data_IF_987669379815
#
_entry.id   IF_987669379815
#
_cell.length_a   1.000
_cell.length_b   1.000
_cell.length_c   1.000
_cell.angle_alpha   90.00
_cell.angle_beta   90.00
_cell.angle_gamma   90.00
#
_symmetry.space_group_name_H-M   'P 1'
#
loop_
_entity.id
_entity.type
_entity.pdbx_description
1 polymer ?
#
# COMPACT_ATOMS: atom_id res chain seq x y z
N UNK A 1 15.82 -4.76 11.90
CA UNK A 1 16.43 -4.14 12.48
C UNK A 1 16.96 -2.33 11.34
N UNK A 2 16.99 -1.71 12.29
CA UNK A 2 17.10 -0.37 11.89
C UNK A 2 17.96 -0.29 10.67
N UNK A 3 18.01 0.72 9.92
CA UNK A 3 19.26 0.96 9.15
C UNK A 3 20.10 1.89 9.41
N UNK A 4 21.23 1.88 9.06
CA UNK A 4 22.57 3.11 9.80
C UNK A 4 21.81 4.68 9.83
N UNK A 5 21.08 4.78 8.80
CA UNK A 5 20.29 6.17 9.06
C UNK A 5 19.22 5.90 10.46
N UNK A 6 18.51 5.27 10.21
CA UNK A 6 17.36 5.28 11.65
C UNK A 6 18.08 4.83 12.83
N UNK A 7 19.26 4.34 13.02
CA UNK A 7 19.78 4.39 14.44
C UNK A 7 20.44 5.77 14.89
N UNK A 8 21.52 6.42 14.13
CA UNK A 8 21.91 7.86 14.05
C UNK A 8 20.80 8.97 14.09
N UNK A 9 19.51 8.67 13.49
CA UNK A 9 18.92 9.45 13.08
C UNK A 9 17.85 9.12 15.06
N UNK A 10 18.04 7.95 15.53
CA UNK A 10 17.34 7.91 16.91
C UNK A 10 18.26 8.54 17.77
N UNK A 11 19.43 8.88 17.85
CA UNK A 11 20.00 9.61 18.38
C UNK A 11 19.61 10.95 18.81
N UNK A 12 19.41 11.59 17.86
CA UNK A 12 19.32 13.30 17.37
C UNK A 12 17.42 12.67 18.03
N UNK A 13 16.78 12.00 17.79
CA UNK A 13 15.02 12.44 18.18
C UNK A 13 15.24 11.81 19.85
N UNK A 14 16.15 11.06 20.24
CA UNK A 14 16.08 10.86 21.54
C UNK A 14 16.60 12.48 22.14
N UNK A 15 17.33 13.38 21.73
CA UNK A 15 17.78 14.64 22.01
C UNK A 15 16.67 15.38 21.70
N UNK A 16 15.66 15.12 20.85
CA UNK A 16 14.83 16.18 20.31
C UNK A 16 15.58 17.25 19.46
N UNK A 17 16.93 17.04 19.10
CA UNK A 17 17.05 17.69 17.53
C UNK A 17 16.51 17.46 16.54
N UNK A 18 15.12 17.96 16.15
CA UNK A 18 14.54 17.34 15.49
C UNK A 18 14.79 18.11 14.00
N UNK A 19 15.29 18.90 14.18
CA UNK A 19 16.05 19.51 12.46
C UNK A 19 16.79 18.76 11.67
N UNK A 20 18.01 18.26 13.00
CA UNK A 20 18.93 17.50 12.66
C UNK A 20 18.43 16.01 12.31
N UNK A 21 17.12 15.46 13.33
CA UNK A 21 16.61 14.28 12.45
C UNK A 21 16.17 13.87 11.20
N UNK A 22 15.28 15.08 11.43
CA UNK A 22 14.65 15.55 9.54
C UNK A 22 15.30 15.17 8.53
N UNK A 23 16.63 16.25 8.94
CA UNK A 23 17.19 16.14 7.64
C UNK A 23 18.03 15.10 6.66
N UNK A 24 18.68 14.32 8.21
CA UNK A 24 19.40 12.74 8.13
C UNK A 24 18.24 11.76 7.45
N UNK A 25 16.99 11.83 7.84
CA UNK A 25 15.88 10.67 7.78
C UNK A 25 15.22 11.24 5.96
N UNK A 26 15.14 12.50 6.33
CA UNK A 26 14.62 12.77 4.39
C UNK A 26 15.74 12.48 3.77
N UNK A 27 17.41 12.60 3.49
CA UNK A 27 18.29 12.33 3.01
C UNK A 27 18.17 10.66 2.73
N UNK A 28 18.06 9.63 3.66
CA UNK A 28 18.33 8.61 3.61
C UNK A 28 16.95 8.32 2.83
N UNK A 29 15.66 8.64 3.27
CA UNK A 29 14.06 8.47 2.30
C UNK A 29 14.77 8.63 0.75
N UNK A 30 15.03 9.90 0.44
CA UNK A 30 15.37 10.18 -1.07
C UNK A 30 16.29 9.50 -1.58
N UNK A 31 17.08 9.05 -0.88
CA UNK A 31 18.14 7.64 -1.56
C UNK A 31 17.61 6.48 -1.95
N UNK A 32 16.32 5.73 -1.10
CA UNK A 32 15.56 4.85 -1.34
C UNK A 32 15.27 4.40 -3.04
N UNK A 33 14.94 5.27 -4.25
CA UNK A 33 14.43 5.02 -5.02
C UNK A 33 15.78 4.38 -5.84
N UNK A 34 16.99 4.67 -5.61
CA UNK A 34 18.30 4.30 -5.91
C UNK A 34 19.02 2.99 -5.58
N UNK A 35 18.32 2.59 -4.02
CA UNK A 35 18.44 0.80 -4.07
C UNK A 35 17.56 0.05 -4.71
N UNK A 36 17.74 -0.65 -5.62
CA UNK A 36 16.95 -1.75 -6.06
C UNK A 36 16.66 -2.77 -5.37
N UNK A 37 15.39 -2.98 -4.40
CA UNK A 37 15.43 -4.26 -3.94
C UNK A 37 14.95 -5.77 -4.67
N UNK A 38 14.98 -5.24 -5.95
CA UNK A 38 14.28 -6.24 -6.86
C UNK A 38 14.63 -7.20 -7.33
N UNK A 39 16.24 -7.49 -6.76
CA UNK A 39 16.88 -8.92 -6.55
C UNK A 39 17.16 -9.43 -5.35
N UNK A 40 16.94 -8.86 -4.48
CA UNK A 40 17.18 -9.69 -3.12
C UNK A 40 16.55 -11.18 -3.23
N UNK A 41 16.87 -12.02 -2.03
CA UNK A 41 15.95 -13.08 -2.04
C UNK A 41 14.71 -12.68 -1.73
N UNK A 42 13.17 -13.49 -2.03
CA UNK A 42 11.77 -12.95 -1.77
C UNK A 42 11.64 -12.52 -0.40
N UNK A 43 12.62 -13.26 0.95
CA UNK A 43 12.48 -13.18 2.35
C UNK A 43 13.31 -11.85 2.99
N UNK A 44 14.34 -10.98 2.00
CA UNK A 44 15.17 -10.30 2.02
C UNK A 44 14.38 -8.55 1.73
N UNK A 45 13.96 -9.15 0.43
CA UNK A 45 13.20 -8.26 -0.02
C UNK A 45 12.03 -7.78 1.06
N UNK A 46 11.16 -8.60 1.51
CA UNK A 46 10.20 -8.52 2.67
C UNK A 46 10.88 -7.51 3.83
N UNK A 47 11.57 -8.15 4.36
CA UNK A 47 13.09 -7.47 5.47
C UNK A 47 12.99 -6.14 5.03
N UNK A 48 13.53 -5.74 3.64
CA UNK A 48 13.83 -4.31 3.30
C UNK A 48 12.78 -3.61 3.70
N UNK A 49 11.74 -4.18 3.03
CA UNK A 49 10.29 -3.70 2.93
C UNK A 49 9.73 -2.72 4.41
N UNK A 50 10.13 -3.79 5.21
CA UNK A 50 9.31 -3.31 6.62
C UNK A 50 10.66 -2.26 6.91
N UNK A 51 12.47 -2.45 6.92
CA UNK A 51 12.66 -1.76 7.53
C UNK A 51 12.64 -0.25 6.63
N UNK A 52 12.26 -0.14 5.45
CA UNK A 52 12.06 1.26 4.86
C UNK A 52 10.47 2.01 5.32
N UNK A 53 9.14 0.93 5.22
CA UNK A 53 8.24 1.89 6.22
C UNK A 53 8.41 2.35 7.50
N UNK A 54 9.28 1.58 8.04
CA UNK A 54 9.41 1.98 9.66
C UNK A 54 10.52 3.15 9.12
N UNK A 55 11.21 3.90 8.52
CA UNK A 55 12.21 4.62 7.75
C UNK A 55 11.36 5.96 7.77
N UNK A 56 10.32 5.60 7.16
CA UNK A 56 9.41 6.59 5.90
C UNK A 56 8.76 7.39 7.18
N UNK A 57 7.90 6.54 7.96
CA UNK A 57 7.10 6.79 9.06
C UNK A 57 8.04 7.80 10.52
N UNK A 58 9.01 7.21 10.56
CA UNK A 58 10.36 8.03 11.51
C UNK A 58 10.48 9.31 10.54
N UNK A 59 10.24 9.79 9.13
CA UNK A 59 10.89 10.43 8.36
C UNK A 59 9.77 11.53 8.28
N UNK A 60 8.74 11.18 8.14
CA UNK A 60 8.04 12.32 8.60
C UNK A 60 7.18 12.57 9.88
N UNK A 61 7.81 11.91 10.75
CA UNK A 61 7.64 12.20 12.26
C UNK A 61 8.18 13.34 12.73
N UNK A 62 9.36 12.85 11.91
CA UNK A 62 10.64 14.17 12.57
C UNK A 62 10.70 15.72 11.58
N UNK A 63 9.97 15.46 10.42
CA UNK A 63 9.84 16.52 9.83
C UNK A 63 8.57 17.23 10.46
N UNK A 64 7.49 16.41 10.62
CA UNK A 64 6.26 17.45 11.79
C UNK A 64 7.21 17.93 13.03
N UNK A 65 7.75 17.01 14.09
CA UNK A 65 8.57 17.35 14.89
C UNK A 65 9.32 18.94 14.68
N UNK A 66 9.69 18.73 13.53
CA UNK A 66 10.62 20.11 13.29
C UNK A 66 9.87 20.95 12.76
N UNK A 67 8.60 20.96 12.82
CA UNK A 67 7.93 22.63 12.13
C UNK A 67 7.83 22.55 10.77
N UNK A 68 8.23 21.45 9.66
CA UNK A 68 7.77 21.87 8.75
C UNK A 68 6.49 21.22 7.90
N UNK A 69 6.30 22.03 6.97
CA UNK A 69 5.08 22.12 6.31
C UNK A 69 4.28 20.22 5.92
N UNK A 70 2.85 20.36 6.36
CA UNK A 70 2.76 18.79 6.03
C UNK A 70 2.85 18.27 5.08
N UNK A 71 3.08 18.75 4.02
CA UNK A 71 3.03 18.33 2.45
C UNK A 71 4.55 17.72 2.33
N UNK A 72 5.72 18.49 3.05
CA UNK A 72 6.91 17.78 2.86
C UNK A 72 6.98 16.57 3.60
N UNK A 73 6.25 16.36 4.85
CA UNK A 73 5.93 15.30 5.81
C UNK A 73 5.14 13.80 4.69
N UNK A 74 4.16 14.12 4.32
CA UNK A 74 3.56 13.46 3.87
C UNK A 74 4.19 13.08 2.39
N UNK A 75 4.85 13.68 1.94
CA UNK A 75 5.51 13.07 0.72
C UNK A 75 6.55 12.25 1.01
N UNK A 76 7.17 11.91 2.15
CA UNK A 76 8.35 11.04 2.43
C UNK A 76 7.52 9.89 3.00
N UNK A 77 6.28 9.78 3.23
CA UNK A 77 5.34 8.64 3.18
C UNK A 77 5.00 8.27 2.37
N UNK A 78 4.91 9.29 1.55
CA UNK A 78 4.23 8.36 -0.11
C UNK A 78 5.06 8.01 -1.04
N UNK A 79 6.86 8.37 -0.64
CA UNK A 79 7.62 8.04 -1.66
C UNK A 79 8.30 6.98 -0.78
N UNK A 80 8.49 6.60 0.08
CA UNK A 80 8.40 4.92 0.90
C UNK A 80 7.41 4.41 0.28
N UNK A 81 6.00 4.41 0.36
CA UNK A 81 5.33 3.32 0.00
C UNK A 81 4.85 3.28 -1.41
N UNK A 82 5.22 4.32 -2.40
CA UNK A 82 5.10 4.53 -3.41
C UNK A 82 5.85 3.35 -4.19
N UNK A 83 7.08 2.77 -3.47
CA UNK A 83 8.24 1.89 -4.02
C UNK A 83 7.66 0.72 -3.42
N UNK A 84 7.35 0.80 -1.91
CA UNK A 84 6.88 -0.72 -1.64
C UNK A 84 5.37 -0.98 -2.20
N UNK A 85 4.68 -0.79 -2.50
CA UNK A 85 3.54 -1.00 -3.44
C UNK A 85 3.78 -1.36 -4.77
N UNK A 86 5.05 -0.01 -5.58
CA UNK A 86 5.54 -0.59 -6.56
C UNK A 86 6.07 -1.79 -6.70
N UNK A 87 6.64 -2.55 -5.31
CA UNK A 87 7.36 -3.91 -5.55
C UNK A 87 5.99 -4.62 -4.84
N UNK A 88 4.71 -4.57 -4.03
CA UNK A 88 4.67 -5.81 -3.57
C UNK A 88 3.19 -6.19 -4.66
N UNK A 89 2.90 -5.11 -5.57
CA UNK A 89 2.17 -5.51 -6.77
C UNK A 89 2.65 -5.97 -7.72
N UNK A 90 4.11 -6.57 -7.84
CA UNK A 90 4.53 -7.22 -8.92
C UNK A 90 4.27 -6.50 -10.13
N UNK A 91 3.25 -5.76 -10.14
CA UNK A 91 3.54 -4.98 -11.20
C UNK A 91 3.22 -3.52 -11.16
N UNK A 92 3.96 -2.89 -12.34
CA UNK A 92 4.04 -1.38 -12.32
C UNK A 92 4.56 -0.54 -10.89
N UNK A 93 5.85 -0.35 -11.15
CA UNK A 93 6.76 0.83 -11.73
C UNK A 93 5.36 1.70 -12.95
N UNK A 94 4.21 2.33 -13.12
CA UNK A 94 3.82 2.01 -14.43
C UNK A 94 4.31 2.04 -15.77
N UNK A 95 5.12 1.75 -16.10
CA UNK A 95 5.95 2.25 -17.63
C UNK A 95 4.81 1.62 -18.22
N UNK A 96 3.50 0.99 -18.10
CA UNK A 96 2.78 0.96 -19.01
C UNK A 96 2.31 1.72 -20.04
N UNK A 97 1.99 3.10 -19.20
CA UNK A 97 2.20 4.50 -19.77
C UNK A 97 3.41 4.87 -20.59
N UNK A 98 4.37 4.54 -20.18
CA UNK A 98 5.72 4.67 -20.43
C UNK A 98 6.05 3.82 -21.52
N UNK A 99 5.58 2.41 -21.78
CA UNK A 99 5.60 1.26 -22.63
C UNK A 99 4.84 1.87 -23.90
N UNK A 100 3.72 2.14 -23.73
CA UNK A 100 2.30 2.21 -24.58
C UNK A 100 2.93 3.98 -25.71
N UNK A 101 3.34 4.70 -24.77
CA UNK A 101 4.04 6.09 -25.64
C UNK A 101 5.39 6.40 -25.48
N UNK A 102 6.23 5.26 -24.99
CA UNK A 102 8.02 5.61 -25.67
C UNK A 102 8.53 3.92 -25.36
N UNK A 103 8.14 3.21 -26.26
CA UNK A 103 8.60 1.52 -25.92
C UNK A 103 10.10 1.19 -25.70
N UNK A 104 10.49 2.05 -26.51
CA UNK A 104 12.65 1.96 -26.18
C UNK A 104 12.64 2.67 -25.29
N UNK A 105 12.30 3.84 -24.77
CA UNK A 105 12.71 4.06 -23.30
C UNK A 105 12.25 3.45 -22.30
N UNK A 106 11.12 2.58 -22.17
CA UNK A 106 10.81 1.62 -21.19
C UNK A 106 11.24 0.60 -21.62
N UNK A 107 12.42 -0.01 -22.88
CA UNK A 107 13.27 -1.30 -22.80
C UNK A 107 14.48 -0.69 -21.94
N UNK A 108 15.11 0.28 -22.28
CA UNK A 108 16.11 0.34 -22.09
C UNK A 108 16.03 0.54 -20.44
N UNK A 109 14.70 0.83 -19.99
CA UNK A 109 15.09 1.28 -18.61
C UNK A 109 14.31 -0.36 -17.63
N UNK A 110 14.09 -1.02 -18.22
CA UNK A 110 13.97 -2.15 -17.65
C UNK A 110 15.51 -2.65 -17.98
N UNK A 111 16.20 -2.36 -19.02
CA UNK A 111 17.56 -3.76 -19.35
C UNK A 111 18.74 -2.69 -17.94
N UNK A 112 18.57 -1.26 -17.79
CA UNK A 112 20.06 -0.69 -16.64
C UNK A 112 19.58 -1.48 -15.56
N UNK A 113 18.13 -1.34 -15.24
CA UNK A 113 17.92 -1.98 -13.76
C UNK A 113 18.06 -3.11 -13.88
N UNK A 114 17.97 -3.85 -14.73
CA UNK A 114 18.25 -5.22 -14.78
C UNK A 114 19.64 -5.96 -14.12
N UNK A 115 20.70 -4.90 -14.99
CA UNK A 115 21.96 -4.70 -15.07
C UNK A 115 22.53 -4.41 -13.54
N UNK A 116 22.27 -3.30 -12.48
CA UNK A 116 22.50 -2.73 -11.23
C UNK A 116 22.06 -4.07 -9.91
N UNK A 117 20.99 -4.68 -10.79
CA UNK A 117 20.49 -5.60 -10.24
C UNK A 117 21.49 -6.49 -9.68
N UNK A 118 21.88 -7.24 -10.82
CA UNK A 118 22.69 -8.54 -10.58
C UNK A 118 24.07 -8.16 -10.36
N UNK A 119 24.58 -6.75 -10.14
CA UNK A 119 25.58 -6.31 -9.61
C UNK A 119 25.49 -6.30 -8.10
N UNK A 120 24.33 -6.19 -7.50
CA UNK A 120 24.24 -6.24 -6.60
C UNK A 120 23.71 -7.46 -5.61
N UNK A 121 23.37 -8.43 -6.19
CA UNK A 121 23.02 -9.70 -5.73
C UNK A 121 24.44 -10.50 -5.32
N UNK A 122 25.43 -10.38 -6.08
CA UNK A 122 26.68 -11.04 -6.41
C UNK A 122 27.79 -10.60 -4.94
N UNK A 123 27.32 -9.73 -3.99
CA UNK A 123 27.70 -8.94 -2.56
C UNK A 123 27.45 -10.61 -1.56
N UNK A 124 28.01 -11.49 -1.92
CA UNK A 124 27.93 -12.33 -0.71
C UNK A 124 29.38 -12.06 -0.10
N UNK A 125 28.85 -12.02 1.30
CA UNK A 125 30.14 -11.78 2.54
C UNK A 125 30.83 -12.78 2.75
N UNK A 126 30.28 -14.02 2.35
CA UNK A 126 30.89 -15.23 2.89
C UNK A 126 31.70 -16.39 2.97
N UNK A 127 32.10 -15.84 0.80
CA UNK A 127 32.99 -16.26 0.45
C UNK A 127 34.26 -16.21 0.67
N UNK A 128 35.25 -16.31 1.14
CA UNK A 128 36.86 -16.30 1.74
C UNK A 128 36.91 -16.40 0.04
N UNK A 129 38.16 -15.46 -0.91
CA UNK A 129 38.43 -16.02 -2.01
C UNK A 129 38.16 -14.92 -3.31
N UNK A 130 37.48 -13.74 -2.98
CA UNK A 130 36.49 -12.51 -4.26
C UNK A 130 38.17 -11.81 -4.35
N UNK A 131 38.61 -12.30 -4.97
CA UNK A 131 39.95 -11.19 -5.73
C UNK A 131 39.78 -10.35 -5.42
N UNK A 132 40.33 -8.97 -5.05
CA UNK A 132 40.30 -7.24 -4.99
C UNK A 132 40.22 -6.76 -6.17
N UNK A 133 40.75 -7.59 -7.61
CA UNK A 133 40.00 -6.82 -8.54
C UNK A 133 38.92 -7.09 -9.35
N UNK A 134 38.31 -8.19 -8.59
CA UNK A 134 36.83 -8.94 -8.98
C UNK A 134 35.93 -7.53 -8.78
N UNK A 135 36.57 -7.28 -6.97
CA UNK A 135 35.38 -6.32 -6.18
C UNK A 135 35.50 -4.96 -6.78
N UNK A 136 36.78 -4.76 -7.34
CA UNK A 136 36.81 -3.22 -8.36
C UNK A 136 36.01 -3.42 -9.54
N UNK A 137 36.02 -4.56 -10.25
CA UNK A 137 35.29 -4.57 -11.31
C UNK A 137 33.97 -4.53 -11.14
N UNK A 138 33.36 -5.01 -10.54
CA UNK A 138 31.90 -5.06 -9.72
C UNK A 138 31.66 -3.46 -9.80
N UNK A 139 32.41 -3.37 -8.59
CA UNK A 139 32.21 -1.43 -8.35
C UNK A 139 32.28 -0.13 -9.11
N UNK A 140 33.15 -0.76 -10.58
CA UNK A 140 32.94 0.19 -11.69
C UNK A 140 32.11 0.16 -12.24
N UNK A 141 31.74 -1.41 -12.34
CA UNK A 141 30.18 -1.36 -13.50
C UNK A 141 28.93 -1.27 -12.54
N UNK A 142 28.75 -1.41 -11.13
CA UNK A 142 27.99 -0.45 -10.68
C UNK A 142 27.71 0.71 -10.59
N UNK A 143 29.11 1.96 -10.48
CA UNK A 143 29.01 3.01 -10.70
C UNK A 143 28.85 3.82 -12.23
N UNK A 144 28.76 2.56 -13.20
CA UNK A 144 28.60 2.68 -14.33
C UNK A 144 26.65 2.90 -14.82
N UNK A 145 26.51 1.26 -14.09
CA UNK A 145 25.10 1.34 -14.45
C UNK A 145 24.42 2.18 -13.77
N UNK A 146 24.59 2.68 -12.56
CA UNK A 146 24.23 4.35 -11.66
C UNK A 146 23.97 5.48 -12.39
N UNK A 147 25.24 5.57 -13.15
CA UNK A 147 25.21 6.85 -13.59
C UNK A 147 24.55 7.10 -15.08
N UNK A 148 24.43 5.52 -16.11
CA UNK A 148 23.71 5.10 -17.07
C UNK A 148 22.21 5.46 -16.61
N UNK A 149 21.73 4.90 -15.53
CA UNK A 149 20.11 4.81 -14.69
C UNK A 149 19.86 6.13 -14.39
N UNK A 150 20.78 7.62 -14.02
CA UNK A 150 20.18 8.96 -13.78
C UNK A 150 20.29 9.25 -15.18
N UNK A 151 21.00 9.03 -15.98
CA UNK A 151 20.86 9.55 -17.56
C UNK A 151 19.18 9.48 -17.86
N UNK A 152 19.05 7.83 -17.93
CA UNK A 152 17.97 7.53 -18.14
C UNK A 152 16.72 7.95 -17.75
N UNK A 153 16.72 8.32 -16.51
CA UNK A 153 15.43 9.15 -15.67
C UNK A 153 15.62 10.27 -15.93
N UNK A 154 16.15 11.12 -16.55
CA UNK A 154 16.25 12.50 -16.50
C UNK A 154 15.68 12.47 -18.23
N UNK A 155 16.06 11.47 -18.94
CA UNK A 155 15.19 11.25 -20.16
C UNK A 155 13.74 11.18 -20.46
N UNK A 156 13.86 10.28 -19.56
CA UNK A 156 12.47 9.65 -19.29
C UNK A 156 11.26 10.92 -18.40
N UNK A 157 11.89 12.00 -17.80
CA UNK A 157 11.27 13.06 -17.31
C UNK A 157 11.44 14.28 -18.08
N UNK A 158 12.07 14.02 -19.33
CA UNK A 158 11.94 15.34 -20.24
C UNK A 158 10.87 14.83 -21.41
N UNK A 159 10.19 13.59 -21.08
CA UNK A 159 9.02 13.53 -21.96
C UNK A 159 7.91 13.84 -21.46
N UNK A 160 7.28 14.98 -22.50
CA UNK A 160 5.78 15.39 -21.75
C UNK A 160 4.74 14.16 -21.51
N UNK A 161 3.99 14.33 -19.94
CA UNK A 161 3.38 13.34 -19.12
C UNK A 161 3.69 12.85 -18.18
N UNK A 162 5.50 12.87 -17.95
CA UNK A 162 6.59 12.03 -17.38
C UNK A 162 7.03 12.62 -16.44
N UNK A 163 6.96 13.87 -16.25
CA UNK A 163 7.87 14.85 -15.51
C UNK A 163 8.51 14.76 -13.76
N UNK A 164 6.76 14.16 -13.63
CA UNK A 164 7.16 13.07 -12.33
C UNK A 164 7.62 11.83 -11.97
N UNK A 165 8.23 11.22 -13.23
CA UNK A 165 8.16 9.87 -13.14
C UNK A 165 8.87 9.43 -12.03
N UNK A 166 9.09 8.55 -11.40
CA UNK A 166 9.27 8.16 -10.30
C UNK A 166 9.50 9.35 -9.10
N UNK A 167 9.06 10.39 -9.07
CA UNK A 167 9.22 11.38 -8.28
C UNK A 167 8.19 11.78 -7.35
N UNK A 168 8.08 11.83 -6.09
CA UNK A 168 6.73 11.94 -5.44
C UNK A 168 5.86 13.08 -6.11
N UNK A 169 4.09 12.73 -5.94
CA UNK A 169 3.67 13.43 -6.25
C UNK A 169 3.34 14.82 -5.55
N UNK A 170 3.03 15.82 -6.47
CA UNK A 170 2.96 17.36 -6.08
C UNK A 170 1.88 17.46 -5.22
N UNK A 171 1.83 18.64 -4.32
CA UNK A 171 0.84 18.90 -3.64
C UNK A 171 -0.37 19.12 -4.40
N UNK A 172 -0.28 19.52 -5.32
CA UNK A 172 -1.54 19.56 -6.09
C UNK A 172 -2.28 18.59 -6.66
N UNK A 173 -1.37 17.72 -7.08
CA UNK A 173 -1.73 16.16 -7.57
C UNK A 173 -2.19 15.58 -5.87
N UNK A 174 -1.97 15.15 -5.02
CA UNK A 174 -2.64 14.96 -3.66
C UNK A 174 -4.03 15.85 -3.67
N UNK A 175 -3.71 16.98 -3.59
CA UNK A 175 -5.10 17.27 -3.34
C UNK A 175 -6.35 17.31 -4.34
N UNK A 176 -5.50 16.92 -5.63
CA UNK A 176 -6.45 16.79 -6.84
C UNK A 176 -7.06 15.19 -6.72
N UNK A 177 -6.25 14.27 -6.06
CA UNK A 177 -6.59 12.87 -5.82
C UNK A 177 -7.57 12.62 -4.72
N UNK A 178 -7.68 13.58 -3.60
CA UNK A 178 -8.32 13.73 -2.52
C UNK A 178 -9.87 14.33 -2.93
N UNK A 179 -10.14 15.15 -4.13
CA UNK A 179 -11.38 15.02 -4.81
C UNK A 179 -12.07 13.93 -5.69
N UNK A 180 -13.47 13.77 -5.61
CA UNK A 180 -14.31 14.04 -4.30
C UNK A 180 -14.36 14.33 -3.35
N UNK A 181 -13.51 12.89 -2.45
CA UNK A 181 -13.41 12.22 -1.41
C UNK A 181 -12.53 12.45 -0.30
N UNK A 182 -12.16 12.98 0.31
CA UNK A 182 -10.95 13.45 1.39
C UNK A 182 -10.01 12.24 1.94
N UNK A 183 -8.80 12.17 1.96
CA UNK A 183 -8.18 11.37 2.50
C UNK A 183 -7.45 11.54 3.88
N UNK A 184 -7.34 10.24 4.66
CA UNK A 184 -6.93 10.27 6.20
C UNK A 184 -5.22 9.32 5.83
N UNK A 185 -4.50 9.80 5.68
CA UNK A 185 -2.77 9.26 5.70
C UNK A 185 -2.87 9.21 7.23
N UNK A 186 -3.01 7.85 8.04
CA UNK A 186 -2.44 7.84 9.31
C UNK A 186 -0.59 7.05 9.52
N UNK A 187 0.16 8.46 9.86
CA UNK A 187 1.40 7.77 10.56
C UNK A 187 1.36 7.08 11.74
N UNK A 188 2.36 6.39 12.44
CA UNK A 188 2.59 5.63 13.01
C UNK A 188 3.74 5.27 13.41
N UNK A 189 5.06 6.68 13.54
CA UNK A 189 6.83 6.36 14.86
C UNK A 189 6.19 6.20 15.87
N UNK A 190 7.46 5.93 16.34
CA UNK A 190 7.59 5.18 17.81
C UNK A 190 7.50 5.98 18.67
N UNK A 191 7.68 7.03 18.72
CA UNK A 191 7.72 8.57 19.03
C UNK A 191 6.91 10.02 19.04
N UNK A 192 5.77 9.39 17.74
CA UNK A 192 4.66 10.34 17.60
C UNK A 192 4.10 9.66 16.46
N UNK A 193 2.71 9.72 16.80
CA UNK A 193 1.50 9.46 15.44
C UNK A 193 0.58 10.61 15.23
N UNK A 194 0.48 10.64 13.82
CA UNK A 194 -0.12 11.47 13.42
C UNK A 194 -1.18 10.83 12.36
N UNK A 195 -2.35 12.01 11.83
CA UNK A 195 -3.08 12.44 10.78
C UNK A 195 -2.91 13.24 9.95
N UNK A 196 -2.64 12.78 8.89
CA UNK A 196 -2.85 13.85 7.76
C UNK A 196 -4.52 13.59 7.05
N UNK A 197 -4.86 14.72 6.94
CA UNK A 197 -6.22 15.02 6.25
C UNK A 197 -5.37 15.84 4.93
N UNK A 198 -6.16 14.86 4.07
CA UNK A 198 -6.01 15.50 2.58
C UNK A 198 -7.23 15.94 1.91
N UNK A 199 -7.73 17.31 1.27
CA UNK A 199 -8.52 17.58 0.91
C UNK A 199 -8.34 18.56 -0.49
N UNK A 200 -9.44 18.58 -1.11
CA UNK A 200 -9.32 19.22 -2.19
C UNK A 200 -8.35 20.97 -1.82
N UNK A 201 -8.87 21.25 -0.96
CA UNK A 201 -8.26 22.42 -0.61
C UNK A 201 -7.12 22.91 0.26
N UNK A 202 -6.73 21.98 0.62
CA UNK A 202 -5.23 21.92 1.33
C UNK A 202 -5.12 20.59 2.06
N UNK A 203 -3.32 20.65 2.77
CA UNK A 203 -3.46 19.29 3.26
C UNK A 203 -3.00 20.12 5.12
N UNK A 204 -3.69 19.19 5.94
CA UNK A 204 -3.47 19.72 7.57
C UNK A 204 -3.06 18.31 7.93
N UNK A 205 -2.61 18.36 9.26
CA UNK A 205 -2.14 17.34 10.18
C UNK A 205 -2.94 17.70 11.63
N UNK A 206 -2.82 16.18 12.37
CA UNK A 206 -3.57 16.29 13.45
C UNK A 206 -2.83 15.05 13.95
N UNK A 207 -2.07 15.69 15.91
CA UNK A 207 -1.39 14.56 16.12
C UNK A 207 -2.25 13.63 17.22
N UNK A 208 -2.54 11.91 17.08
CA UNK A 208 -2.53 11.43 17.61
C UNK A 208 -2.24 10.67 19.11
N UNK A 209 -2.21 11.60 19.91
CA UNK A 209 -1.62 11.14 20.86
C UNK A 209 -1.21 9.38 21.96
N UNK A 210 -3.04 9.29 21.93
CA UNK A 210 -3.42 8.27 21.95
C UNK A 210 -3.42 7.20 21.41
N UNK A 211 -3.14 7.08 20.37
CA UNK A 211 -2.33 5.72 19.25
C UNK A 211 -0.83 5.37 19.81
N UNK A 212 -0.30 4.15 19.53
CA UNK A 212 0.76 4.37 20.12
C UNK A 212 1.09 2.75 18.98
N UNK A 213 2.46 2.39 18.44
CA UNK A 213 2.76 1.29 17.89
C UNK A 213 2.45 0.33 18.90
N UNK A 214 3.49 0.23 19.99
CA UNK A 214 3.12 -0.75 20.96
C UNK A 214 1.76 -1.24 20.89
N UNK A 215 0.18 -0.67 21.00
CA UNK A 215 -0.56 -1.34 21.68
C UNK A 215 -0.99 -1.66 20.01
N UNK A 216 -0.79 -0.82 19.07
CA UNK A 216 -1.22 -1.58 17.71
C UNK A 216 -0.59 -3.01 17.46
N UNK A 217 1.00 -3.05 18.02
CA UNK A 217 1.60 -4.13 17.85
C UNK A 217 0.30 -5.21 19.01
N UNK A 218 0.20 -5.44 19.57
CA UNK A 218 -0.32 -6.06 20.59
C UNK A 218 -1.85 -6.53 20.33
N UNK A 219 -2.29 -5.84 19.20
CA UNK A 219 -3.37 -6.90 18.18
C UNK A 219 -3.18 -7.42 17.26
N UNK A 220 -2.15 -7.79 16.82
CA UNK A 220 -1.77 -8.64 15.57
C UNK A 220 -2.33 -10.18 16.11
N UNK A 221 -2.70 -10.42 17.18
CA UNK A 221 -3.44 -11.53 18.01
C UNK A 221 -5.18 -11.11 17.44
N UNK A 222 -5.65 -12.10 17.38
CA UNK A 222 -7.19 -12.39 16.64
C UNK A 222 -7.41 -12.32 18.45
N UNK A 223 -8.78 -11.26 18.25
CA UNK A 223 -9.44 -11.03 20.00
C UNK A 223 -10.01 -12.74 20.00
N UNK A 224 -9.93 -13.12 20.97
CA UNK A 224 -10.18 -14.52 21.86
C UNK A 224 -11.69 -14.28 22.37
N UNK A 225 -12.27 -13.45 22.66
CA UNK A 225 -13.75 -12.60 23.08
C UNK A 225 -14.40 -11.28 22.57
N UNK A 226 -15.59 -11.66 22.31
CA UNK A 226 -16.00 -10.47 21.75
C UNK A 226 -16.27 -8.73 22.77
N UNK A 227 -15.92 -9.26 24.08
CA UNK A 227 -16.06 -7.97 25.02
C UNK A 227 -14.63 -7.45 24.43
N UNK A 228 -13.29 -8.44 24.56
CA UNK A 228 -12.04 -7.74 23.70
C UNK A 228 -11.81 -7.21 22.66
N UNK A 229 -12.58 -7.65 21.37
CA UNK A 229 -13.00 -6.89 20.02
C UNK A 229 -13.77 -5.55 20.36
N UNK A 230 -14.73 -5.62 21.42
CA UNK A 230 -15.34 -4.18 21.69
C UNK A 230 -14.55 -3.33 21.89
N UNK A 231 -13.36 -3.32 23.24
CA UNK A 231 -12.95 -2.73 23.92
C UNK A 231 -12.10 -2.05 23.10
N UNK A 232 -11.27 -2.95 22.38
CA UNK A 232 -10.74 -2.64 21.13
C UNK A 232 -11.13 -1.96 20.47
N UNK A 233 -11.92 -1.68 19.27
CA UNK A 233 -12.94 -1.07 18.55
C UNK A 233 -13.31 0.63 19.23
N UNK A 234 -13.58 0.04 20.32
CA UNK A 234 -13.40 2.25 21.62
C UNK A 234 -12.06 2.32 21.60
N UNK A 235 -11.45 1.90 22.04
CA UNK A 235 -10.20 2.48 21.85
C UNK A 235 -9.49 2.94 20.42
N UNK A 236 -9.91 2.25 19.77
CA UNK A 236 -9.55 2.84 18.00
C UNK A 236 -10.38 3.90 17.38
N UNK A 237 -11.76 4.12 17.96
CA UNK A 237 -12.62 5.30 17.95
C UNK A 237 -11.67 6.57 18.68
N UNK A 238 -11.57 6.43 20.01
CA UNK A 238 -10.82 7.32 20.92
C UNK A 238 -9.56 8.12 20.30
N UNK A 239 -8.57 7.14 20.26
CA UNK A 239 -7.32 7.06 19.28
C UNK A 239 -7.24 7.55 18.09
N UNK A 240 -8.34 7.54 17.08
CA UNK A 240 -8.14 7.70 15.65
C UNK A 240 -9.52 7.91 15.37
N UNK A 241 -10.28 7.16 15.51
CA UNK A 241 -11.58 7.83 14.35
C UNK A 241 -11.98 8.96 15.16
N UNK A 242 -12.71 8.65 16.00
CA UNK A 242 -13.21 10.37 16.37
C UNK A 242 -12.40 11.60 15.98
N UNK A 243 -11.16 11.53 16.36
CA UNK A 243 -10.21 12.81 16.37
C UNK A 243 -10.16 13.27 14.90
N UNK A 244 -10.26 12.14 13.27
CA UNK A 244 -9.82 12.63 12.49
C UNK A 244 -11.49 12.37 11.80
N UNK A 245 -12.40 12.16 12.04
CA UNK A 245 -13.68 12.26 11.81
C UNK A 245 -13.96 14.11 12.52
N UNK A 246 -13.53 14.23 13.35
CA UNK A 246 -13.86 15.83 13.84
C UNK A 246 -13.20 16.79 12.95
N UNK A 247 -11.56 16.43 12.62
CA UNK A 247 -11.40 17.07 11.57
C UNK A 247 -11.56 17.61 10.02
N UNK A 248 -12.33 16.63 9.70
CA UNK A 248 -13.35 16.40 8.65
C UNK A 248 -14.71 16.86 9.08
N UNK A 249 -15.14 17.86 10.06
CA UNK A 249 -16.23 18.15 10.67
C UNK A 249 -17.52 16.73 10.55
N UNK A 250 -17.42 15.61 10.49
CA UNK A 250 -18.04 14.89 10.53
C UNK A 250 -18.31 14.17 12.03
N UNK A 251 -18.85 15.05 12.69
CA UNK A 251 -19.31 14.53 14.13
C UNK A 251 -20.72 13.93 14.11
N UNK A 252 -21.34 13.98 13.11
CA UNK A 252 -22.68 13.66 13.86
C UNK A 252 -22.97 12.26 12.26
N UNK A 253 -24.53 11.07 13.36
CA UNK A 253 -25.13 10.33 12.39
C UNK A 253 -25.30 10.72 10.93
N UNK A 254 -25.29 10.14 10.05
CA UNK A 254 -26.15 10.78 8.54
C UNK A 254 -27.01 10.10 8.99
N UNK A 255 -28.33 11.06 8.27
CA UNK A 255 -29.55 11.31 8.84
C UNK A 255 -30.39 11.42 7.38
N UNK A 256 -30.21 11.83 6.40
CA UNK A 256 -30.39 12.55 4.80
C UNK A 256 -29.96 11.36 3.91
N UNK A 257 -29.27 10.18 4.13
CA UNK A 257 -28.68 9.16 3.51
C UNK A 257 -27.75 9.79 2.28
N UNK A 258 -27.31 10.87 2.40
CA UNK A 258 -26.19 11.83 1.98
C UNK A 258 -24.82 11.22 2.20
N UNK A 259 -24.12 10.13 2.38
CA UNK A 259 -23.03 9.64 2.89
C UNK A 259 -21.92 10.07 2.51
N UNK A 260 -21.09 10.88 3.45
CA UNK A 260 -19.84 11.29 3.29
C UNK A 260 -18.98 9.82 2.89
N UNK A 261 -17.73 9.79 2.15
CA UNK A 261 -16.86 9.00 1.53
C UNK A 261 -15.28 9.74 1.68
N UNK A 262 -14.98 8.63 3.09
CA UNK A 262 -13.67 9.19 3.13
C UNK A 262 -12.81 7.55 2.75
N UNK A 263 -11.25 8.32 2.42
CA UNK A 263 -10.27 6.88 2.13
C UNK A 263 -9.03 6.94 3.13
N UNK A 264 -8.97 5.79 3.67
CA UNK A 264 -8.07 5.53 4.69
C UNK A 264 -7.08 5.49 4.37
N UNK A 265 -5.74 5.59 4.37
CA UNK A 265 -4.46 4.93 4.05
C UNK A 265 -3.83 4.98 5.44
N UNK A 266 -3.88 3.29 6.01
CA UNK A 266 -3.49 2.73 7.42
C UNK A 266 -1.35 2.70 7.17
N UNK A 267 -0.66 3.28 7.78
CA UNK A 267 0.88 2.71 8.01
C UNK A 267 0.62 1.30 8.76
N UNK A 268 1.46 0.57 8.25
CA UNK A 268 2.10 -0.52 9.80
C UNK A 268 1.08 -1.54 9.66
N UNK A 269 0.86 -2.26 11.19
CA UNK A 269 -0.15 -3.03 11.69
C UNK A 269 -1.33 -2.47 11.36
N UNK A 270 -1.83 -1.14 11.42
CA UNK A 270 -3.17 -0.42 11.05
C UNK A 270 -3.05 -0.80 9.88
N UNK A 271 -3.19 -1.35 8.87
CA UNK A 271 -3.42 -2.14 7.36
C UNK A 271 -3.89 -3.67 8.00
N UNK A 272 -3.76 -4.26 9.28
CA UNK A 272 -4.77 -5.26 9.49
C UNK A 272 -6.02 -4.89 10.51
N UNK A 273 -6.25 -3.99 10.59
CA UNK A 273 -7.14 -3.30 11.68
C UNK A 273 -8.90 -2.73 11.45
N UNK A 274 -9.22 -3.00 11.74
CA UNK A 274 -11.08 -2.38 10.98
C UNK A 274 -11.17 -0.71 11.41
N UNK A 275 -10.96 -0.17 10.93
CA UNK A 275 -10.73 1.68 11.37
C UNK A 275 -12.06 1.78 10.68
N UNK A 276 -12.95 1.28 9.93
CA UNK A 276 -13.82 1.58 9.33
C UNK A 276 -15.22 1.31 10.73
N UNK A 277 -14.48 0.00 11.46
CA UNK A 277 -15.56 -0.96 12.84
C UNK A 277 -15.48 0.32 14.06
N UNK A 278 -14.52 1.25 13.82
CA UNK A 278 -13.99 1.86 15.22
C UNK A 278 -15.12 2.37 15.81
N UNK A 279 -16.00 1.81 16.97
CA UNK A 279 -16.80 2.83 17.76
C UNK A 279 -17.10 1.96 19.00
N UNK A 280 -18.21 2.41 19.75
CA UNK A 280 -18.90 2.26 21.12
C UNK A 280 -20.19 1.72 20.13
N UNK A 281 -20.07 0.01 20.84
CA UNK A 281 -20.99 -0.40 19.91
C UNK A 281 -21.99 -0.98 20.95
N UNK A 282 -22.33 -0.45 21.97
CA UNK A 282 -23.07 -0.37 23.03
C UNK A 282 -24.84 0.13 22.55
N UNK A 283 -25.88 -0.69 23.16
CA UNK A 283 -27.02 -0.32 22.71
C UNK A 283 -27.32 0.86 22.56
N UNK A 284 -27.77 2.02 21.54
CA UNK A 284 -28.08 2.91 20.92
C UNK A 284 -27.27 3.87 20.68
N UNK A 285 -26.33 3.72 21.02
CA UNK A 285 -24.57 4.43 21.16
C UNK A 285 -24.84 4.58 19.13
N UNK A 286 -24.27 5.69 19.03
CA UNK A 286 -23.86 6.54 17.17
C UNK A 286 -22.59 6.72 16.85
N UNK A 287 -21.73 6.67 18.15
CA UNK A 287 -20.22 7.43 18.56
C UNK A 287 -19.20 5.80 17.41
N UNK A 288 -19.56 5.89 16.11
CA UNK A 288 -19.06 5.37 15.16
C UNK A 288 -18.69 5.65 14.08
N UNK A 289 -17.56 5.14 13.28
CA UNK A 289 -16.99 5.63 12.16
C UNK A 289 -18.24 5.13 11.15
N UNK A 290 -19.04 3.76 10.97
CA UNK A 290 -19.94 3.43 10.56
C UNK A 290 -21.01 4.62 10.41
N UNK A 291 -21.60 5.02 11.18
CA UNK A 291 -22.70 5.84 11.14
C UNK A 291 -22.37 7.61 10.67
N UNK A 292 -20.90 7.70 10.21
CA UNK A 292 -20.47 9.20 10.22
C UNK A 292 -20.29 9.17 8.45
N UNK A 293 -19.46 7.85 8.15
CA UNK A 293 -18.93 7.88 6.87
C UNK A 293 -18.87 6.42 5.84
N UNK A 294 -18.91 6.22 4.75
CA UNK A 294 -18.40 5.37 4.08
C UNK A 294 -16.85 5.20 4.11
N UNK A 295 -16.29 3.78 4.25
CA UNK A 295 -15.36 3.70 4.58
C UNK A 295 -14.11 2.99 2.99
N UNK A 296 -13.43 3.52 2.69
CA UNK A 296 -12.56 2.74 1.51
C UNK A 296 -11.07 2.98 2.16
N UNK A 297 -10.45 2.07 1.33
CA UNK A 297 -9.10 1.88 1.75
C UNK A 297 -8.14 1.40 0.27
N UNK A 298 -6.85 2.62 0.85
CA UNK A 298 -5.74 2.78 -0.15
C UNK A 298 -4.24 2.40 0.20
N UNK A 299 -3.87 2.21 -0.63
CA UNK A 299 -2.28 1.44 -0.37
C UNK A 299 -2.00 2.97 -0.23
N UNK A 300 -1.73 3.73 -1.13
CA UNK A 300 -0.47 5.50 -1.49
C UNK A 300 -2.15 6.13 -1.84
N UNK A 301 -1.89 7.39 -1.80
CA UNK A 301 -2.61 8.11 -2.83
C UNK A 301 -2.07 8.09 -3.90
N UNK A 302 -1.47 8.13 -4.27
CA UNK A 302 -0.48 7.34 -5.66
C UNK A 302 -1.42 6.62 -6.34
N UNK A 303 -1.79 5.72 -5.86
CA UNK A 303 -2.80 4.28 -6.18
C UNK A 303 -3.99 4.92 -6.51
N UNK A 304 -4.77 5.60 -5.50
CA UNK A 304 -6.07 6.38 -5.70
C UNK A 304 -5.92 7.36 -6.67
N UNK A 305 -5.14 7.71 -7.12
CA UNK A 305 -5.08 9.00 -8.20
C UNK A 305 -5.04 8.12 -9.54
N UNK A 306 -4.11 7.16 -9.54
CA UNK A 306 -4.40 6.39 -10.66
C UNK A 306 -5.63 5.78 -11.21
N UNK A 307 -5.87 4.99 -9.66
CA UNK A 307 -7.50 4.35 -10.39
C UNK A 307 -8.36 5.31 -10.78
N UNK A 308 -8.70 6.55 -10.17
CA UNK A 308 -9.98 7.71 -10.38
C UNK A 308 -9.17 7.95 -12.03
N UNK A 309 -8.02 8.21 -12.36
CA UNK A 309 -7.52 8.52 -13.61
C UNK A 309 -8.14 7.08 -14.65
N UNK A 310 -7.86 6.16 -14.20
CA UNK A 310 -8.62 5.06 -15.20
C UNK A 310 -10.06 4.86 -15.42
N UNK A 311 -10.73 4.63 -14.35
CA UNK A 311 -11.88 5.00 -14.43
C UNK A 311 -12.64 6.35 -15.06
N UNK A 312 -12.22 7.47 -14.87
CA UNK A 312 -12.58 8.68 -15.66
C UNK A 312 -11.96 7.90 -17.72
N UNK A 313 -11.01 7.33 -17.90
CA UNK A 313 -10.90 6.87 -19.13
C UNK A 313 -11.50 5.91 -19.49
N UNK A 314 -12.28 4.45 -18.54
CA UNK A 314 -12.98 3.62 -18.67
C UNK A 314 -14.11 4.27 -19.25
N UNK A 315 -14.45 4.63 -18.43
CA UNK A 315 -16.00 5.38 -18.71
C UNK A 315 -16.41 5.78 -20.13
N UNK A 316 -15.06 5.48 -21.23
CA UNK A 316 -15.55 6.00 -22.69
C UNK A 316 -15.16 4.92 -23.63
N UNK A 317 -14.97 4.02 -22.73
CA UNK A 317 -15.24 2.20 -23.84
C UNK A 317 -16.31 1.65 -23.83
N UNK A 318 -17.12 0.97 -24.50
CA UNK A 318 -18.42 0.01 -24.67
C UNK A 318 -18.08 -1.12 -23.08
N UNK A 319 -18.66 -0.63 -22.06
CA UNK A 319 -19.09 -1.43 -21.35
C UNK A 319 -19.56 -3.27 -21.29
N UNK A 320 -18.12 -3.71 -21.31
CA UNK A 320 -17.89 -5.44 -20.87
C UNK A 320 -18.91 -5.53 -19.98
N UNK A 321 -19.75 -5.94 -19.36
CA UNK A 321 -20.59 -6.33 -18.40
C UNK A 321 -20.39 -8.11 -17.81
N UNK A 322 -19.63 -8.27 -17.38
CA UNK A 322 -19.63 -9.72 -17.00
C UNK A 322 -19.06 -9.46 -15.45
N UNK A 323 -19.59 -10.77 -14.94
CA UNK A 323 -19.38 -11.26 -13.30
C UNK A 323 -18.72 -12.26 -13.65
N UNK A 324 -17.20 -12.62 -13.14
CA UNK A 324 -16.44 -14.22 -12.65
C UNK A 324 -16.74 -14.21 -11.59
N UNK A 325 -17.84 -15.59 -11.23
CA UNK A 325 -17.98 -16.56 -9.81
C UNK A 325 -17.40 -17.58 -9.92
N UNK A 326 -16.51 -17.69 -8.52
CA UNK A 326 -15.77 -18.69 -7.83
C UNK A 326 -16.41 -19.23 -6.45
N UNK A 327 -17.21 -20.40 -6.38
CA UNK A 327 -17.05 -21.55 -5.33
C UNK A 327 -16.17 -22.34 -4.96
N UNK A 328 -15.58 -22.09 -3.49
CA UNK A 328 -14.59 -23.12 -3.78
C UNK A 328 -15.25 -23.63 -2.28
N UNK A 329 -16.21 -24.62 -2.57
CA UNK A 329 -16.95 -25.47 -1.21
C UNK A 329 -16.03 -26.80 -0.83
N UNK A 330 -15.11 -27.44 -2.09
CA UNK A 330 -14.47 -28.36 -1.16
C UNK A 330 -12.78 -28.04 -1.95
N UNK A 331 -12.03 -26.88 -0.34
CA UNK A 331 -10.97 -26.93 -1.40
C UNK A 331 -9.79 -27.89 -0.64
N UNK A 332 -8.79 -28.67 -1.25
CA UNK A 332 -7.99 -29.36 -0.81
C UNK A 332 -7.13 -28.98 0.08
N UNK A 333 -6.76 -30.12 0.67
CA UNK A 333 -6.06 -29.63 2.48
C UNK A 333 -6.82 -28.50 3.48
N UNK A 334 -8.04 -28.39 3.28
CA UNK A 334 -9.14 -27.10 4.33
C UNK A 334 -10.25 -27.31 4.61
N UNK A 335 -11.40 -27.20 5.43
CA UNK A 335 -12.18 -27.70 6.03
C UNK A 335 -13.31 -27.05 4.99
N UNK A 336 -14.58 -27.99 4.73
CA UNK A 336 -15.68 -27.80 3.97
C UNK A 336 -16.31 -26.25 4.37
N UNK A 337 -16.94 -25.43 2.88
CA UNK A 337 -17.26 -24.13 3.24
C UNK A 337 -18.43 -24.83 2.70
N UNK A 338 -19.25 -25.14 3.40
CA UNK A 338 -21.16 -25.69 2.57
C UNK A 338 -21.80 -24.89 1.98
N UNK A 339 -21.57 -23.70 2.45
CA UNK A 339 -22.74 -22.46 2.02
C UNK A 339 -22.42 -21.51 0.57
N UNK A 340 -20.74 -22.00 0.53
CA UNK A 340 -19.90 -21.16 -0.83
C UNK A 340 -20.67 -21.27 -2.11
N UNK A 341 -21.03 -22.02 -2.33
CA UNK A 341 -21.82 -22.39 -3.35
C UNK A 341 -23.64 -21.66 -3.63
N UNK A 342 -24.05 -21.80 -2.23
CA UNK A 342 -24.97 -20.92 -2.37
C UNK A 342 -25.14 -19.76 -2.19
N UNK A 343 -23.83 -19.10 -1.76
CA UNK A 343 -23.60 -17.51 -1.63
C UNK A 343 -23.19 -17.18 -3.31
N UNK A 344 -22.30 -18.03 -3.76
CA UNK A 344 -22.40 -17.58 -4.97
C UNK A 344 -23.59 -17.83 -6.35
N UNK A 345 -24.73 -18.78 -5.38
CA UNK A 345 -25.49 -18.96 -6.44
C UNK A 345 -26.79 -17.73 -6.22
N UNK A 346 -26.42 -16.92 -4.95
CA UNK A 346 -27.44 -16.02 -4.86
C UNK A 346 -26.87 -14.87 -5.65
N UNK A 347 -25.64 -14.47 -5.49
CA UNK A 347 -24.79 -13.14 -6.46
C UNK A 347 -25.20 -13.45 -7.70
N UNK A 348 -25.28 -14.81 -8.58
CA UNK A 348 -25.61 -14.56 -10.24
C UNK A 348 -26.71 -14.79 -10.19
N UNK A 349 -27.48 -15.09 -9.34
CA UNK A 349 -28.99 -14.82 -9.65
C UNK A 349 -29.24 -12.98 -9.32
N UNK A 350 -28.62 -12.49 -8.81
CA UNK A 350 -28.40 -11.10 -9.18
C UNK A 350 -27.92 -10.30 -10.18
N UNK A 351 -26.71 -11.00 -11.10
CA UNK A 351 -25.92 -10.45 -11.88
C UNK A 351 -27.29 -10.24 -13.37
N UNK A 352 -28.17 -10.51 -13.78
CA UNK A 352 -29.29 -10.03 -14.41
C UNK A 352 -29.62 -8.69 -14.58
N UNK A 353 -30.60 -8.16 -12.96
CA UNK A 353 -30.81 -7.30 -12.66
C UNK A 353 -29.65 -5.88 -12.40
N UNK A 354 -28.17 -6.18 -12.57
CA UNK A 354 -27.54 -5.24 -13.31
C UNK A 354 -26.42 -5.67 -14.16
N UNK A 355 -27.22 -6.19 -15.55
CA UNK A 355 -27.10 -6.36 -16.77
C UNK A 355 -25.36 -7.44 -16.58
N UNK A 356 -25.09 -7.92 -15.70
CA UNK A 356 -23.84 -8.42 -16.02
C UNK A 356 -24.04 -9.79 -16.32
N UNK A 357 -23.14 -10.15 -17.05
CA UNK A 357 -23.50 -11.82 -17.47
C UNK A 357 -22.46 -12.95 -16.88
N UNK A 358 -23.13 -13.47 -15.76
CA UNK A 358 -22.11 -14.54 -14.91
C UNK A 358 -21.35 -15.23 -15.42
N UNK A 359 -20.02 -15.67 -15.25
CA UNK A 359 -19.14 -17.07 -15.64
C UNK A 359 -18.86 -17.60 -14.46
N UNK A 360 -18.76 -18.69 -14.51
CA UNK A 360 -18.30 -19.59 -13.46
C UNK A 360 -17.74 -21.16 -13.80
N UNK A 361 -16.11 -20.36 -14.17
CA UNK A 361 -15.15 -20.97 -14.81
C UNK A 361 -14.55 -22.39 -13.68
N UNK A 362 -14.16 -23.68 -14.16
CA UNK A 362 -13.55 -23.91 -13.32
C UNK A 362 -12.95 -23.62 -12.37
N UNK A 363 -12.59 -24.08 -10.94
CA UNK A 363 -11.65 -23.07 -10.36
C UNK A 363 -10.01 -23.63 -10.47
N UNK A 364 -9.87 -23.57 -11.57
CA UNK A 364 -8.14 -23.48 -11.65
C UNK A 364 -7.46 -22.24 -11.97
N UNK A 365 -6.32 -21.93 -11.39
CA UNK A 365 -5.70 -20.96 -11.44
C UNK A 365 -5.62 -20.51 -13.08
N UNK A 366 -5.28 -21.05 -13.90
CA UNK A 366 -5.20 -20.93 -15.77
C UNK A 366 -7.02 -20.31 -15.84
N UNK A 367 -8.07 -21.25 -15.92
CA UNK A 367 -9.04 -20.97 -16.04
C UNK A 367 -9.62 -19.48 -15.16
N UNK A 368 -9.31 -19.04 -14.14
CA UNK A 368 -9.33 -18.04 -13.82
C UNK A 368 -8.88 -17.06 -14.01
N UNK A 369 -7.56 -17.00 -14.25
CA UNK A 369 -6.79 -15.73 -14.51
C UNK A 369 -7.56 -15.62 -16.25
N UNK A 370 -7.41 -16.38 -16.90
CA UNK A 370 -8.04 -15.90 -18.20
C UNK A 370 -9.62 -15.62 -18.25
N UNK A 371 -10.47 -15.55 -17.43
CA UNK A 371 -11.68 -15.21 -17.17
C UNK A 371 -11.88 -13.95 -16.30
N UNK A 372 -10.73 -13.68 -15.47
CA UNK A 372 -10.41 -12.70 -15.01
C UNK A 372 -10.06 -10.93 -15.58
N UNK A 373 -9.39 -11.37 -16.79
CA UNK A 373 -8.54 -10.36 -17.64
C UNK A 373 -9.72 -9.98 -18.11
N UNK A 374 -10.96 -10.51 -18.51
CA UNK A 374 -12.07 -9.73 -19.06
C UNK A 374 -13.43 -9.73 -18.53
N UNK A 375 -13.62 -9.73 -16.83
CA UNK A 375 -14.38 -9.46 -16.06
C UNK A 375 -14.45 -7.55 -15.19
N UNK A 376 -15.94 -7.69 -14.58
CA UNK A 376 -16.07 -6.30 -14.42
C UNK A 376 -15.82 -6.40 -12.97
N UNK A 377 -16.27 -7.76 -12.47
CA UNK A 377 -17.04 -8.24 -11.06
C UNK A 377 -15.81 -9.45 -11.31
N UNK A 378 -15.19 -9.91 -9.88
CA UNK A 378 -14.61 -10.94 -9.59
C UNK A 378 -15.08 -11.29 -8.37
N UNK A 379 -16.36 -12.32 -7.84
CA UNK A 379 -16.97 -12.44 -6.72
C UNK A 379 -16.08 -13.91 -6.52
N UNK A 380 -15.18 -14.43 -5.54
CA UNK A 380 -14.60 -15.23 -5.16
C UNK A 380 -15.05 -15.76 -3.44
N UNK A 381 -15.69 -16.82 -3.36
CA UNK A 381 -16.44 -17.29 -1.84
C UNK A 381 -15.24 -18.92 -1.69
N UNK A 382 -14.38 -18.62 -0.80
CA UNK A 382 -13.45 -19.68 -0.32
C UNK A 382 -12.34 -19.66 0.56
N UNK A 383 -11.32 -20.19 0.98
CA UNK A 383 -10.31 -20.19 1.63
C UNK A 383 -8.95 -19.06 1.20
N UNK A 384 -8.75 -18.35 1.67
CA UNK A 384 -7.47 -17.42 1.57
C UNK A 384 -6.57 -17.70 2.62
N UNK A 385 -5.01 -18.10 2.02
CA UNK A 385 -4.23 -18.36 3.22
C UNK A 385 -3.22 -17.20 3.18
N UNK A 386 -3.29 -16.23 4.22
CA UNK A 386 -2.17 -15.58 4.27
C UNK A 386 -0.86 -16.29 5.02
N UNK A 387 0.21 -15.60 4.16
CA UNK A 387 1.52 -15.94 4.60
C UNK A 387 2.59 -14.95 5.40
N UNK A 388 2.10 -14.98 6.71
CA UNK A 388 2.81 -13.38 7.79
C UNK A 388 4.43 -13.50 7.55
N UNK A 389 5.30 -14.31 6.73
CA UNK A 389 6.70 -14.53 6.63
C UNK A 389 7.00 -14.03 5.31
N UNK A 390 6.19 -14.84 4.72
CA UNK A 390 6.17 -13.95 2.81
C UNK A 390 5.00 -13.69 2.70
N UNK A 391 4.61 -12.56 2.67
CA UNK A 391 2.74 -11.98 2.30
C UNK A 391 3.17 -12.34 0.55
N UNK A 392 4.05 -11.74 -0.19
CA UNK A 392 3.98 -12.14 -1.66
C UNK A 392 3.38 -13.82 -1.84
N UNK A 393 3.48 -15.19 -1.29
CA UNK A 393 2.62 -15.86 -0.83
C UNK A 393 1.54 -16.42 -0.43
N UNK A 394 0.57 -15.22 0.11
CA UNK A 394 -0.52 -15.58 0.45
C UNK A 394 -1.50 -15.33 -0.94
N UNK A 395 -2.27 -16.65 -1.05
CA UNK A 395 -3.11 -16.60 -2.43
C UNK A 395 -5.00 -16.75 -1.72
N UNK A 396 -5.51 -16.74 -2.78
CA UNK A 396 -6.71 -17.38 -2.78
C UNK A 396 -6.93 -19.24 -3.39
N UNK A 397 -7.08 -20.01 -2.63
CA UNK A 397 -7.09 -21.27 -2.44
C UNK A 397 -8.00 -22.00 -3.34
N UNK A 398 -7.84 -22.16 -4.77
CA UNK A 398 -7.98 -22.74 -5.91
C UNK A 398 -8.23 -24.39 -5.64
N UNK A 399 -8.73 -25.22 -6.73
CA UNK A 399 -8.40 -26.61 -6.87
C UNK A 399 -7.35 -27.01 -6.83
N UNK A 400 -6.28 -26.46 -7.33
CA UNK A 400 -4.63 -26.59 -7.74
C UNK A 400 -3.50 -25.73 -6.95
N UNK A 401 -4.47 -25.09 -5.75
CA UNK A 401 -3.67 -24.13 -4.82
C UNK A 401 -2.36 -25.05 -4.47
N UNK A 402 -2.32 -25.66 -4.51
CA UNK A 402 -1.24 -26.86 -3.51
C UNK A 402 -0.05 -26.65 -4.21
N UNK A 403 -0.44 -26.54 -5.42
CA UNK A 403 0.70 -27.04 -6.65
C UNK A 403 1.01 -25.82 -7.11
N UNK A 404 0.22 -25.43 -7.91
CA UNK A 404 0.33 -23.72 -8.92
C UNK A 404 -0.64 -22.91 -7.85
N UNK A 405 -0.26 -22.39 -6.95
CA UNK A 405 -1.32 -21.41 -6.13
C UNK A 405 -1.94 -19.96 -6.72
N UNK A 406 -2.74 -19.57 -6.94
CA UNK A 406 -3.23 -18.13 -7.19
C UNK A 406 -3.06 -16.84 -6.04
N UNK A 407 -1.27 -16.78 -6.26
CA UNK A 407 -1.01 -15.89 -5.26
C UNK A 407 -1.89 -14.02 -5.47
N UNK A 408 -1.95 -13.62 -4.24
CA UNK A 408 -2.38 -12.39 -4.69
C UNK A 408 -1.85 -11.33 -3.62
#
# INVERSE_FOLDING_TARGET
MASPAGSAAYVYIQREEWVKASALLREAVLLLPKVSPRFLAHADRQSLLSSLSGLTSMAAAAALSANKAPYEALKLLELGRGLISGFVMDIRTDTSELKLEYPGLAKEFDRVRDEIDQLQSGIDVSTKEDDLATWQRKQERFRKADEEFDVLLQEVRGKFGFETFLLPPTEAELMIAATPDPIIVINVAFYRCDAFIVEGTGITTIELPDLSQRRLRAWASFPSARSELASRLEWLWDALGHPCLNALSLTSPVLDNKWPHIWWIPTDALSCIPIHAAGRHDQGSTETVLDRAISSYALTIKSLFHGRKRELVSAREPERKSALLVPMRNTPGSGKLPYAEDEVNIVKQMCPKLDLKPGTPRPLKEGVLASLEACNVFHFAGHGRLNAAEPSKSCLCLEDWETNPLTV
#
